data_IF_830911477125
#
_entry.id   IF_830911477125
#
_cell.length_a   1.000
_cell.length_b   1.000
_cell.length_c   1.000
_cell.angle_alpha   90.00
_cell.angle_beta   90.00
_cell.angle_gamma   90.00
#
_symmetry.space_group_name_H-M   'P 1'
#
loop_
_entity.id
_entity.type
_entity.pdbx_description
1 polymer ?
#
# COMPACT_ATOMS: atom_id res chain seq x y z
N UNK A 1 -7.03 12.15 20.42
CA UNK A 1 -5.32 12.10 19.69
C UNK A 1 -5.55 13.17 18.98
N UNK A 2 -5.59 13.60 17.36
CA UNK A 2 -5.26 14.68 17.30
C UNK A 2 -5.24 16.12 18.02
N UNK A 3 -6.19 16.14 19.42
CA UNK A 3 -6.35 17.51 20.76
C UNK A 3 -5.17 17.15 21.06
N UNK A 4 -5.14 16.15 21.51
CA UNK A 4 -4.35 15.60 22.75
C UNK A 4 -5.25 15.42 23.66
N UNK A 5 -6.74 15.09 23.64
CA UNK A 5 -8.03 14.60 24.70
C UNK A 5 -8.46 13.43 24.48
N UNK A 6 -7.61 12.43 24.41
CA UNK A 6 -7.99 11.40 24.44
C UNK A 6 -8.10 10.41 25.87
N UNK A 7 -7.47 10.95 26.36
CA UNK A 7 -7.85 10.15 27.74
C UNK A 7 -8.86 10.61 28.54
N UNK A 8 -9.01 11.69 28.45
CA UNK A 8 -10.55 12.50 28.77
C UNK A 8 -11.66 11.84 28.09
N UNK A 9 -11.73 11.95 26.72
CA UNK A 9 -12.89 11.46 26.15
C UNK A 9 -13.23 9.64 25.96
N UNK A 10 -11.89 8.60 25.99
CA UNK A 10 -12.29 7.92 26.80
C UNK A 10 -12.70 7.67 27.84
N UNK A 11 -12.37 8.17 29.11
CA UNK A 11 -13.14 8.12 30.40
C UNK A 11 -14.01 8.24 30.48
N UNK A 12 -15.15 9.50 29.48
CA UNK A 12 -16.14 9.86 29.71
C UNK A 12 -17.40 8.93 28.65
N UNK A 13 -16.62 8.42 27.82
CA UNK A 13 -17.61 7.77 26.99
C UNK A 13 -17.90 6.24 27.78
N UNK A 14 -16.61 5.42 28.65
CA UNK A 14 -16.90 4.86 29.37
C UNK A 14 -17.52 4.46 30.83
N UNK A 15 -17.65 5.89 31.11
CA UNK A 15 -18.81 5.56 32.47
C UNK A 15 -20.50 5.99 31.08
N UNK A 16 -20.05 6.68 30.43
CA UNK A 16 -21.55 6.88 29.04
C UNK A 16 -22.05 5.99 28.76
N UNK A 17 -21.49 4.67 28.82
CA UNK A 17 -21.56 3.57 27.96
C UNK A 17 -22.11 2.32 28.87
N UNK A 18 -21.34 2.25 30.04
CA UNK A 18 -21.52 1.38 31.25
C UNK A 18 -22.95 2.11 31.71
N UNK A 19 -23.26 3.44 32.14
CA UNK A 19 -24.82 3.82 32.14
C UNK A 19 -25.56 3.45 31.37
N UNK A 20 -25.24 3.92 30.69
CA UNK A 20 -26.62 3.75 29.13
C UNK A 20 -26.86 1.88 28.89
N UNK A 21 -25.62 1.33 28.87
CA UNK A 21 -25.60 -0.24 28.12
C UNK A 21 -25.82 -1.44 29.06
N UNK A 22 -25.13 -1.15 30.46
CA UNK A 22 -25.23 -2.00 31.30
C UNK A 22 -25.88 -2.11 32.75
N UNK A 23 -26.02 -0.71 32.98
CA UNK A 23 -26.53 -0.02 34.84
C UNK A 23 -28.12 0.06 34.31
N UNK A 24 -28.37 0.32 32.92
CA UNK A 24 -30.06 0.67 32.38
C UNK A 24 -31.02 -0.46 32.83
N UNK A 25 -31.41 -0.10 33.46
CA UNK A 25 -33.00 -1.27 33.40
C UNK A 25 -33.86 -0.94 32.77
N UNK A 26 -34.16 0.43 32.17
CA UNK A 26 -35.20 0.24 30.93
C UNK A 26 -34.46 -0.29 29.97
N UNK A 27 -33.21 -0.73 29.48
CA UNK A 27 -32.82 -0.99 28.26
C UNK A 27 -33.38 -2.37 28.01
N UNK A 28 -34.35 -2.52 27.31
CA UNK A 28 -34.21 -4.19 26.73
C UNK A 28 -33.26 -5.01 25.63
N UNK A 29 -32.94 -3.87 24.32
CA UNK A 29 -31.67 -4.26 23.61
C UNK A 29 -31.10 -2.92 23.37
N UNK A 30 -29.57 -2.74 23.08
CA UNK A 30 -28.35 -1.88 22.71
C UNK A 30 -27.94 -2.39 21.49
N UNK A 31 -27.71 -2.07 20.37
CA UNK A 31 -26.76 -2.11 19.00
C UNK A 31 -25.62 -0.89 19.02
N UNK A 32 -24.58 -1.42 19.34
CA UNK A 32 -23.26 -0.73 19.28
C UNK A 32 -22.40 -1.45 17.46
N UNK A 33 -22.22 -0.01 16.71
CA UNK A 33 -21.68 -0.67 15.94
C UNK A 33 -20.23 0.56 15.56
N UNK A 34 -19.12 0.30 15.38
CA UNK A 34 -17.99 0.97 15.18
C UNK A 34 -16.88 -0.18 14.30
N UNK A 35 -15.76 1.17 13.84
CA UNK A 35 -14.88 0.54 12.89
C UNK A 35 -14.10 -0.54 14.40
N UNK A 36 -13.78 -0.04 15.52
CA UNK A 36 -13.17 -1.11 16.40
C UNK A 36 -14.00 -1.15 17.69
N UNK A 37 -13.54 -2.48 18.61
CA UNK A 37 -14.08 -2.57 19.52
C UNK A 37 -14.06 -1.43 20.68
N UNK A 38 -15.07 -1.57 21.02
CA UNK A 38 -14.74 -0.79 22.40
C UNK A 38 -14.67 -1.38 23.26
N UNK A 39 -12.96 -1.00 23.99
CA UNK A 39 -11.88 -1.93 24.98
C UNK A 39 -13.40 -2.51 26.09
N UNK A 40 -13.34 -3.37 26.38
CA UNK A 40 -14.09 -4.21 27.39
C UNK A 40 -13.16 -3.44 28.43
N UNK A 41 -13.62 -3.04 29.75
CA UNK A 41 -13.01 -2.79 31.13
C UNK A 41 -12.86 -4.17 31.30
N UNK A 42 -11.74 -4.77 31.87
CA UNK A 42 -11.10 -6.01 32.16
C UNK A 42 -11.61 -6.81 33.40
N UNK A 43 -10.80 -6.46 34.54
CA UNK A 43 -11.45 -7.09 35.58
C UNK A 43 -12.39 -6.25 36.43
N UNK A 44 -12.69 -4.89 36.25
CA UNK A 44 -13.77 -3.85 36.40
C UNK A 44 -14.56 -4.12 36.16
N UNK A 45 -15.32 -3.15 37.34
CA UNK A 45 -16.91 -3.20 36.75
C UNK A 45 -17.33 -2.20 35.87
N UNK A 46 -17.12 -2.15 34.89
CA UNK A 46 -17.58 -1.10 33.98
C UNK A 46 -18.13 -2.27 32.66
N UNK A 47 -18.47 -1.40 31.13
CA UNK A 47 -19.31 -1.98 30.54
C UNK A 47 -18.63 -3.11 29.84
N UNK A 48 -18.93 -4.87 30.13
CA UNK A 48 -17.73 -6.02 30.13
C UNK A 48 -19.30 -7.11 29.50
N UNK A 49 -20.46 -6.87 29.32
CA UNK A 49 -21.02 -7.89 28.96
C UNK A 49 -21.72 -7.73 27.40
N UNK A 50 -20.80 -7.14 26.70
CA UNK A 50 -20.93 -7.53 24.93
C UNK A 50 -20.48 -8.14 24.46
N UNK A 51 -21.64 -8.79 23.74
CA UNK A 51 -21.43 -10.21 22.71
C UNK A 51 -20.85 -9.27 21.24
N UNK A 52 -19.36 -9.47 20.90
CA UNK A 52 -19.00 -8.77 19.64
C UNK A 52 -18.68 -9.73 18.50
N UNK A 53 -18.88 -8.83 17.45
CA UNK A 53 -19.09 -9.62 16.17
C UNK A 53 -18.22 -8.61 15.47
N UNK A 54 -16.85 -9.60 15.00
CA UNK A 54 -16.00 -8.46 14.15
C UNK A 54 -16.29 -8.90 12.83
N UNK A 55 -15.02 -8.09 11.55
CA UNK A 55 -14.78 -8.60 10.37
C UNK A 55 -14.65 -10.16 10.44
N UNK A 56 -14.09 -10.75 11.16
CA UNK A 56 -13.55 -12.07 11.91
C UNK A 56 -14.53 -12.63 12.09
N UNK A 57 -15.91 -12.64 12.40
CA UNK A 57 -16.82 -13.25 12.50
C UNK A 57 -18.02 -13.80 11.25
N UNK A 58 -18.17 -14.67 11.60
CA UNK A 58 -19.10 -15.53 10.78
C UNK A 58 -20.66 -15.05 10.70
N UNK A 59 -21.15 -14.68 12.10
CA UNK A 59 -22.21 -14.26 12.41
C UNK A 59 -22.42 -12.66 12.19
N UNK A 60 -23.26 -12.41 10.95
CA UNK A 60 -23.79 -11.19 10.58
C UNK A 60 -22.88 -10.82 9.15
N UNK A 61 -21.80 -11.81 8.91
CA UNK A 61 -21.19 -11.72 7.79
C UNK A 61 -20.90 -10.80 6.49
N UNK A 62 -23.48 -11.14 6.38
CA UNK A 62 -23.53 -10.29 5.12
C UNK A 62 -24.18 -8.94 5.66
N UNK A 63 -23.96 -8.84 6.42
CA UNK A 63 -24.90 -7.46 7.00
C UNK A 63 -24.09 -6.49 7.22
N UNK A 64 -22.84 -6.34 6.86
CA UNK A 64 -22.07 -5.37 6.90
C UNK A 64 -21.29 -4.31 5.44
N UNK A 65 -22.15 -4.85 5.11
CA UNK A 65 -21.94 -4.51 3.34
C UNK A 65 -23.10 -5.09 2.63
N UNK A 66 -22.98 -4.72 0.98
CA UNK A 66 -23.89 -5.17 0.36
C UNK A 66 -23.28 -6.72 -0.37
N UNK A 67 -23.80 -7.49 -0.31
CA UNK A 67 -24.03 -8.81 -1.52
C UNK A 67 -23.71 -8.93 -2.87
N UNK A 68 -22.70 -9.71 -3.42
CA UNK A 68 -23.09 -10.14 -4.69
C UNK A 68 -24.48 -9.79 -5.60
N UNK A 69 -25.19 -10.29 -4.85
CA UNK A 69 -26.62 -10.53 -5.17
C UNK A 69 -27.39 -9.05 -4.88
N UNK A 70 -27.14 -8.68 -4.20
CA UNK A 70 -28.13 -7.40 -3.81
C UNK A 70 -27.38 -6.21 -4.89
N UNK A 71 -25.81 -5.93 -5.23
CA UNK A 71 -25.22 -5.34 -5.94
C UNK A 71 -25.82 -5.65 -7.42
N UNK A 72 -25.94 -6.48 -7.82
CA UNK A 72 -26.25 -7.37 -9.36
C UNK A 72 -28.19 -6.67 -9.35
N UNK A 73 -28.60 -7.10 -8.55
CA UNK A 73 -30.05 -6.71 -8.28
C UNK A 73 -30.42 -5.31 -8.17
N UNK A 74 -29.18 -4.08 -7.90
CA UNK A 74 -29.31 -2.77 -7.75
C UNK A 74 -29.05 -2.38 -8.80
N UNK A 75 -28.08 -2.47 -9.91
CA UNK A 75 -27.47 -2.40 -10.78
C UNK A 75 -28.87 -2.38 -11.91
N UNK A 76 -28.92 -3.80 -12.03
CA UNK A 76 -30.23 -4.22 -13.08
C UNK A 76 -31.68 -2.95 -12.91
N UNK A 77 -32.13 -2.78 -11.48
CA UNK A 77 -32.92 -2.27 -11.11
C UNK A 77 -32.94 -0.72 -11.53
N UNK A 78 -31.58 -0.09 -11.43
CA UNK A 78 -31.47 1.19 -12.14
C UNK A 78 -30.96 1.19 -13.57
N UNK A 79 -30.68 -0.13 -14.11
CA UNK A 79 -31.11 0.27 -15.89
C UNK A 79 -29.22 0.29 -16.30
N UNK A 80 -28.40 -0.06 -15.18
CA UNK A 80 -27.03 0.35 -15.86
C UNK A 80 -26.35 -0.60 -16.78
N UNK A 81 -25.57 -0.30 -17.80
CA UNK A 81 -24.98 -1.19 -18.35
C UNK A 81 -23.76 -1.35 -17.88
N UNK A 82 -23.24 -3.14 -17.41
CA UNK A 82 -22.54 -2.95 -16.48
C UNK A 82 -22.18 -4.37 -16.90
N UNK A 83 -20.06 -4.57 -16.36
CA UNK A 83 -19.64 -5.97 -16.57
C UNK A 83 -19.39 -6.31 -14.66
N UNK A 84 -20.21 -7.38 -14.16
CA UNK A 84 -19.72 -7.75 -12.98
C UNK A 84 -18.55 -7.73 -12.80
N UNK A 85 -17.33 -8.24 -13.43
CA UNK A 85 -16.39 -8.27 -13.48
C UNK A 85 -15.24 -6.88 -12.99
N UNK A 86 -15.95 -5.93 -13.46
CA UNK A 86 -15.22 -4.60 -13.51
C UNK A 86 -15.75 -3.72 -12.11
N UNK A 87 -16.89 -4.33 -11.77
CA UNK A 87 -17.73 -3.75 -11.08
C UNK A 87 -16.81 -4.17 -8.94
N UNK A 88 -16.64 -5.40 -9.50
CA UNK A 88 -15.82 -6.71 -8.87
C UNK A 88 -14.51 -5.96 -8.23
N UNK A 89 -13.63 -6.03 -9.60
CA UNK A 89 -12.32 -5.09 -9.58
C UNK A 89 -12.12 -4.02 -8.87
N UNK A 90 -13.38 -2.91 -8.71
CA UNK A 90 -13.13 -1.86 -8.31
C UNK A 90 -13.46 -1.79 -6.81
N UNK A 91 -14.86 -2.51 -6.87
CA UNK A 91 -15.75 -2.16 -5.08
C UNK A 91 -16.07 -3.76 -4.61
N UNK A 92 -15.57 -4.65 -5.02
CA UNK A 92 -15.46 -6.23 -4.40
C UNK A 92 -13.87 -5.95 -3.39
N UNK A 93 -14.09 -7.07 -2.18
CA UNK A 93 -12.98 -7.54 -2.05
C UNK A 93 -13.06 -7.37 -0.36
N UNK A 94 -14.47 -7.32 0.44
CA UNK A 94 -13.74 -7.61 1.96
C UNK A 94 -14.95 -8.89 2.04
N UNK A 95 -13.66 -9.98 2.79
CA UNK A 95 -14.10 -11.21 3.53
C UNK A 95 -14.02 -11.03 4.62
N UNK A 96 -16.14 -10.53 4.79
CA UNK A 96 -16.23 -11.08 6.72
C UNK A 96 -16.37 -12.34 6.83
N UNK A 97 -16.06 -13.09 7.50
CA UNK A 97 -15.93 -14.70 8.11
C UNK A 97 -15.63 -15.32 6.99
N UNK A 98 -16.61 -15.83 6.00
CA UNK A 98 -16.52 -16.55 4.68
C UNK A 98 -17.70 -15.99 3.76
N UNK A 99 -18.47 -14.65 3.73
CA UNK A 99 -19.28 -13.93 2.45
C UNK A 99 -18.10 -12.45 2.04
N UNK A 100 -18.53 -12.67 0.45
CA UNK A 100 -18.29 -11.52 0.05
C UNK A 100 -18.75 -10.36 -0.05
N UNK A 101 -18.57 -9.34 0.50
CA UNK A 101 -19.33 -8.07 0.33
C UNK A 101 -18.32 -7.02 -0.07
N UNK A 102 -19.31 -5.91 -0.80
CA UNK A 102 -19.10 -5.03 -1.24
C UNK A 102 -19.41 -3.10 -0.46
N UNK A 103 -18.70 -2.66 -1.02
CA UNK A 103 -18.62 -1.42 0.01
C UNK A 103 -19.87 -0.26 -0.42
N UNK A 104 -21.03 -0.17 0.22
CA UNK A 104 -22.38 0.25 0.21
C UNK A 104 -22.22 2.30 -0.71
N UNK A 105 -21.25 2.46 -0.10
CA UNK A 105 -20.91 3.71 -0.68
C UNK A 105 -20.40 4.02 -1.92
N UNK A 106 -19.23 3.17 -2.33
CA UNK A 106 -18.91 2.91 -3.19
C UNK A 106 -20.01 2.44 -4.35
N UNK A 107 -20.80 1.94 -4.21
CA UNK A 107 -21.82 1.29 -5.04
C UNK A 107 -23.00 1.90 -5.58
N UNK A 108 -23.31 2.68 -4.49
CA UNK A 108 -24.10 3.58 -4.23
C UNK A 108 -23.79 4.97 -5.24
N UNK A 109 -22.84 5.60 -5.35
CA UNK A 109 -21.75 6.01 -5.96
C UNK A 109 -21.70 5.90 -7.52
N UNK A 110 -21.26 4.83 -7.69
CA UNK A 110 -21.40 4.23 -9.02
C UNK A 110 -22.56 3.90 -9.90
N UNK A 111 -23.93 3.65 -9.08
CA UNK A 111 -25.01 4.44 -9.39
C UNK A 111 -25.32 5.16 -9.86
N UNK A 112 -25.34 6.29 -9.00
CA UNK A 112 -25.59 7.51 -9.57
C UNK A 112 -24.66 8.40 -10.14
N UNK A 113 -23.45 7.88 -10.43
CA UNK A 113 -22.23 8.69 -11.40
C UNK A 113 -22.03 7.98 -12.65
N UNK A 114 -22.79 6.58 -12.67
CA UNK A 114 -22.07 5.82 -14.20
C UNK A 114 -20.59 5.46 -14.36
N UNK A 115 -19.83 5.82 -13.25
CA UNK A 115 -18.37 5.94 -13.55
C UNK A 115 -17.40 4.45 -12.55
N UNK A 116 -16.63 4.06 -13.05
CA UNK A 116 -16.15 3.20 -12.16
C UNK A 116 -14.84 4.20 -11.80
N UNK A 117 -14.72 4.50 -10.68
CA UNK A 117 -13.55 5.41 -9.62
C UNK A 117 -13.55 5.45 -8.56
N UNK A 118 -12.60 5.97 -7.61
CA UNK A 118 -12.36 5.67 -6.33
C UNK A 118 -13.87 6.28 -5.49
N UNK A 119 -14.22 6.06 -4.59
CA UNK A 119 -15.22 6.76 -4.09
C UNK A 119 -15.58 6.91 -2.38
N UNK A 120 -14.77 5.68 -1.88
CA UNK A 120 -14.97 5.86 -0.51
C UNK A 120 -13.43 6.90 -0.09
N UNK A 121 -12.29 6.15 -0.62
CA UNK A 121 -11.25 7.06 -0.35
C UNK A 121 -11.54 8.77 0.29
N UNK A 122 -12.39 9.26 -0.43
CA UNK A 122 -12.19 10.66 -0.39
C UNK A 122 -13.07 11.25 1.65
N UNK A 123 -13.44 10.19 1.83
CA UNK A 123 -14.24 10.43 3.27
C UNK A 123 -13.53 10.27 4.30
N UNK A 124 -11.90 10.23 4.96
CA UNK A 124 -11.58 10.52 5.87
C UNK A 124 -10.12 10.66 6.24
N UNK A 125 -9.90 11.08 7.11
CA UNK A 125 -8.14 11.83 7.49
C UNK A 125 -7.84 11.13 8.40
N UNK A 126 -6.88 10.59 7.23
CA UNK A 126 -6.14 9.18 7.23
C UNK A 126 -4.69 9.46 8.25
N UNK A 127 -4.72 10.22 9.11
CA UNK A 127 -3.98 10.67 10.29
C UNK A 127 -3.02 9.74 10.78
N UNK A 128 -3.92 8.81 11.46
CA UNK A 128 -3.29 7.41 12.17
C UNK A 128 -2.91 6.39 11.24
N UNK A 129 -2.87 6.13 9.96
CA UNK A 129 -1.96 5.43 9.34
C UNK A 129 -0.61 6.18 8.81
N UNK A 130 -0.95 7.55 8.66
CA UNK A 130 0.32 7.82 8.38
C UNK A 130 1.00 8.21 9.90
N UNK A 131 0.66 8.30 10.88
CA UNK A 131 1.58 8.62 11.84
C UNK A 131 2.37 7.28 12.72
N UNK A 132 1.73 6.00 11.95
CA UNK A 132 2.10 4.82 12.37
C UNK A 132 3.04 4.46 11.31
N UNK A 133 3.29 4.68 9.94
CA UNK A 133 3.88 4.92 8.89
C UNK A 133 5.12 5.55 9.03
N UNK A 134 5.35 6.31 9.65
CA UNK A 134 6.04 7.51 10.28
C UNK A 134 7.23 6.90 11.27
N UNK A 135 6.76 5.96 11.78
CA UNK A 135 7.31 5.18 12.64
C UNK A 135 7.60 3.75 12.47
N UNK A 136 7.35 3.45 11.32
CA UNK A 136 7.85 2.42 10.88
C UNK A 136 9.16 1.85 10.87
N UNK A 137 9.74 0.65 10.96
CA UNK A 137 10.63 0.06 11.22
C UNK A 137 10.97 -0.59 9.73
N UNK A 138 11.87 -0.74 8.95
CA UNK A 138 12.36 -1.70 7.72
C UNK A 138 11.83 -2.81 7.33
N UNK A 139 11.26 -3.66 8.59
CA UNK A 139 10.50 -4.83 8.21
C UNK A 139 8.78 -4.36 8.03
N UNK A 140 8.51 -3.24 8.58
CA UNK A 140 6.94 -2.79 8.34
C UNK A 140 7.49 -2.25 6.62
N UNK A 141 8.01 -1.22 6.28
CA UNK A 141 8.33 -1.25 4.87
C UNK A 141 8.17 -2.18 4.19
N UNK A 142 8.95 -3.29 4.41
CA UNK A 142 9.18 -4.39 3.27
C UNK A 142 8.04 -4.94 3.05
N UNK A 143 7.16 -4.97 3.98
CA UNK A 143 5.50 -5.67 4.20
C UNK A 143 4.57 -4.79 3.60
N UNK A 144 4.50 -3.94 3.62
CA UNK A 144 3.33 -2.45 2.91
C UNK A 144 4.45 -2.69 1.06
N UNK A 145 5.28 -2.76 1.27
CA UNK A 145 6.08 -2.51 -0.44
C UNK A 145 5.42 -3.81 -0.91
N UNK A 146 5.48 -4.85 0.25
CA UNK A 146 4.57 -6.42 -0.69
C UNK A 146 3.25 -6.14 -1.11
N UNK A 147 2.51 -5.72 0.11
CA UNK A 147 1.18 -5.43 -0.29
C UNK A 147 0.70 -4.45 -1.34
N UNK A 148 1.42 -3.39 -1.37
CA UNK A 148 1.41 -2.56 -3.07
C UNK A 148 1.73 -3.29 -4.25
N UNK A 149 2.83 -4.40 -3.68
CA UNK A 149 2.82 -5.17 -5.34
C UNK A 149 1.71 -5.91 -5.52
N UNK A 150 0.41 -5.72 -4.74
CA UNK A 150 -0.56 -7.31 -5.17
C UNK A 150 -0.19 -8.29 -3.92
N UNK A 151 0.83 -8.53 -3.34
CA UNK A 151 1.21 -10.13 -3.30
C UNK A 151 0.32 -9.88 -1.50
N UNK A 152 0.24 -11.20 -1.02
CA UNK A 152 -0.25 -11.31 0.31
C UNK A 152 0.42 -11.54 1.32
N UNK A 153 0.65 -11.01 2.66
CA UNK A 153 1.17 -10.73 3.75
C UNK A 153 0.44 -11.32 4.82
N UNK A 154 1.19 -12.30 5.04
CA UNK A 154 0.68 -13.43 6.51
C UNK A 154 0.86 -12.67 7.81
N UNK A 155 -0.16 -12.24 8.50
CA UNK A 155 -0.10 -11.59 9.77
C UNK A 155 -1.23 -12.71 11.08
N UNK A 156 -0.70 -12.35 12.21
CA UNK A 156 -2.09 -12.49 13.39
C UNK A 156 -2.59 -11.52 13.55
N UNK A 157 -4.11 -11.82 13.61
CA UNK A 157 -4.69 -10.98 13.76
C UNK A 157 -5.93 -10.81 15.12
N UNK A 158 -6.14 -10.46 16.11
CA UNK A 158 -6.47 -10.55 17.69
C UNK A 158 -8.14 -10.25 17.29
N UNK A 159 -8.97 -11.20 17.86
CA UNK A 159 -10.51 -10.61 17.62
C UNK A 159 -10.61 -9.39 18.85
N UNK A 160 -10.02 -8.66 19.79
CA UNK A 160 -9.76 -8.65 20.85
C UNK A 160 -9.22 -6.94 20.64
N UNK A 161 -8.87 -6.56 19.44
CA UNK A 161 -8.20 -5.45 19.10
C UNK A 161 -9.08 -3.95 19.62
N UNK A 162 -8.22 -3.34 20.17
CA UNK A 162 -8.16 -1.67 21.04
C UNK A 162 -7.79 -0.58 20.28
N UNK A 163 -8.01 0.40 20.43
CA UNK A 163 -7.32 1.43 19.85
C UNK A 163 -6.18 2.01 20.56
N UNK A 164 -5.73 1.28 22.03
CA UNK A 164 -4.51 1.80 22.67
C UNK A 164 -3.24 0.83 22.66
N UNK A 165 -3.68 -0.43 21.78
CA UNK A 165 -2.60 -1.08 20.77
C UNK A 165 -1.88 -0.56 19.90
N UNK A 166 -2.34 0.33 19.49
CA UNK A 166 -1.68 1.18 18.30
C UNK A 166 -0.52 2.15 18.70
N UNK A 167 0.23 1.86 20.12
CA UNK A 167 1.36 2.23 20.12
C UNK A 167 2.41 1.20 19.89
N UNK A 168 2.37 -0.01 19.46
CA UNK A 168 2.88 -0.87 18.78
C UNK A 168 2.44 -0.72 17.04
N UNK A 169 3.87 0.19 16.25
CA UNK A 169 3.44 0.04 14.87
C UNK A 169 3.35 -1.41 14.41
N UNK A 170 3.53 -2.47 14.79
CA UNK A 170 3.07 -3.81 14.12
C UNK A 170 1.19 -4.02 14.09
N UNK A 171 0.49 -3.20 14.65
CA UNK A 171 -0.60 -3.39 15.03
C UNK A 171 -1.65 -2.29 13.55
N UNK A 172 -0.87 -2.16 12.78
CA UNK A 172 -1.35 -1.31 12.03
C UNK A 172 -1.69 -2.85 10.77
N UNK A 173 -2.22 -3.42 10.97
CA UNK A 173 -2.20 -4.37 10.26
C UNK A 173 -3.48 -4.83 10.60
N UNK A 174 -4.08 -4.76 11.60
CA UNK A 174 -4.75 -4.68 12.46
C UNK A 174 -6.22 -3.58 12.21
N UNK A 175 -5.30 -2.51 12.07
CA UNK A 175 -6.53 -1.16 11.73
C UNK A 175 -6.32 -1.36 10.17
N UNK A 176 -5.41 -1.41 9.65
CA UNK A 176 -5.85 -1.57 8.16
C UNK A 176 -6.87 -2.73 7.83
N UNK A 177 -7.41 -3.60 8.52
CA UNK A 177 -8.19 -4.79 8.08
C UNK A 177 -9.62 -4.24 8.67
N UNK A 178 -9.86 -4.23 9.53
CA UNK A 178 -10.66 -3.45 10.55
C UNK A 178 -11.20 -1.93 10.09
N UNK A 179 -10.83 -1.13 9.33
CA UNK A 179 -10.79 -0.10 8.61
C UNK A 179 -10.90 -0.15 7.00
N UNK A 180 -11.14 -1.64 6.43
CA UNK A 180 -11.38 -1.73 5.31
C UNK A 180 -10.43 -1.53 4.32
N UNK A 181 -9.01 -1.26 4.51
CA UNK A 181 -7.98 -1.33 3.57
C UNK A 181 -7.23 -2.24 3.34
N UNK A 182 -7.54 -3.14 4.23
CA UNK A 182 -7.00 -4.62 3.44
C UNK A 182 -7.81 -5.61 3.91
N UNK A 183 -8.14 -6.77 3.06
CA UNK A 183 -8.82 -7.73 3.26
C UNK A 183 -8.21 -9.13 3.92
N UNK A 184 -8.77 -9.97 4.23
CA UNK A 184 -8.56 -11.20 4.55
C UNK A 184 -8.82 -12.20 3.45
N UNK A 185 -7.95 -12.67 2.73
CA UNK A 185 -7.65 -13.31 1.26
C UNK A 185 -7.63 -14.96 1.50
N UNK A 186 -6.77 -15.30 3.29
CA UNK A 186 -6.89 -16.60 3.50
C UNK A 186 -7.09 -17.01 5.10
N UNK A 187 -7.77 -17.93 5.73
CA UNK A 187 -7.44 -17.99 6.91
C UNK A 187 -6.57 -19.34 7.35
N UNK A 188 -5.93 -18.90 7.92
CA UNK A 188 -4.56 -19.98 7.75
C UNK A 188 -4.65 -20.89 9.24
N UNK A 189 -5.57 -20.70 9.59
CA UNK A 189 -5.62 -21.04 11.50
C UNK A 189 -5.22 -20.52 12.42
N UNK A 190 -5.06 -20.60 13.65
CA UNK A 190 -4.25 -19.62 14.53
C UNK A 190 -4.15 -18.38 14.88
N UNK A 191 -4.95 -17.85 14.26
CA UNK A 191 -5.62 -16.52 14.11
C UNK A 191 -4.62 -15.84 13.01
N UNK A 192 -3.91 -16.60 12.54
CA UNK A 192 -2.57 -16.42 11.52
C UNK A 192 -3.75 -16.49 9.60
N UNK A 193 -3.66 -14.94 9.49
CA UNK A 193 -4.60 -14.58 8.07
C UNK A 193 -3.73 -14.24 6.89
N UNK A 194 -3.78 -14.48 5.62
CA UNK A 194 -2.99 -13.86 4.85
C UNK A 194 -4.27 -12.53 4.10
N UNK A 195 -3.07 -11.69 3.86
CA UNK A 195 -3.83 -9.79 3.92
C UNK A 195 -3.31 -9.54 2.68
N UNK A 196 -4.36 -8.90 2.06
CA UNK A 196 -3.96 -8.03 0.16
C UNK A 196 -4.96 -7.00 0.51
N UNK A 197 -4.82 -6.07 -0.21
CA UNK A 197 -5.21 -4.77 -0.76
C UNK A 197 -6.86 -5.39 -1.73
N UNK A 198 -8.19 -5.06 -0.79
CA UNK A 198 -8.99 -5.57 -1.29
C UNK A 198 -9.67 -5.73 -2.94
N UNK A 199 -9.26 -3.93 -3.44
CA UNK A 199 -9.63 -3.49 -5.02
C UNK A 199 -9.28 -2.37 -5.50
N UNK A 200 -9.20 -1.86 -6.46
CA UNK A 200 -8.66 -0.96 -6.91
C UNK A 200 -8.59 0.33 -6.74
N UNK A 201 -10.00 0.36 -5.89
CA UNK A 201 -10.02 1.97 -5.22
C UNK A 201 -9.11 2.22 -3.98
N UNK A 202 -9.02 1.30 -3.02
CA UNK A 202 -8.18 0.83 -2.00
C UNK A 202 -6.66 1.41 -2.83
N UNK A 203 -6.26 0.35 -3.63
CA UNK A 203 -5.14 0.42 -4.42
C UNK A 203 -4.38 1.68 -5.02
N UNK A 204 -5.84 2.61 -5.43
CA UNK A 204 -5.01 3.94 -5.94
C UNK A 204 -4.90 4.69 -4.69
N UNK A 205 -5.34 4.28 -3.77
CA UNK A 205 -5.58 5.64 -2.33
C UNK A 205 -3.98 5.35 -1.67
N UNK A 206 -3.96 4.01 -1.81
CA UNK A 206 -2.20 3.77 -1.50
C UNK A 206 -1.54 4.21 -2.22
N UNK A 207 -1.17 3.93 -3.31
CA UNK A 207 -0.35 4.41 -4.13
C UNK A 207 -0.35 5.52 -4.56
N UNK A 208 -1.58 6.89 -4.62
CA UNK A 208 -1.51 8.41 -4.16
C UNK A 208 -1.10 8.29 -3.19
N UNK A 209 -1.15 8.02 -1.74
CA UNK A 209 -0.38 8.38 -0.41
C UNK A 209 0.63 8.28 -0.33
N UNK A 210 0.82 7.00 -1.32
CA UNK A 210 2.81 6.30 -0.95
C UNK A 210 3.34 7.37 -1.76
N UNK A 211 2.72 8.14 -2.79
CA UNK A 211 3.39 8.83 -3.83
C UNK A 211 3.29 10.32 -3.12
N UNK A 212 2.58 10.90 -2.49
CA UNK A 212 2.40 12.35 -1.83
C UNK A 212 3.20 12.33 -0.91
N UNK A 213 3.85 11.35 -0.34
CA UNK A 213 4.05 11.13 1.75
C UNK A 213 5.79 11.60 1.27
N UNK A 214 5.74 10.15 0.55
CA UNK A 214 7.10 9.77 0.26
C UNK A 214 8.11 10.02 -0.96
N UNK A 215 7.37 10.14 -2.22
CA UNK A 215 8.32 10.81 -3.87
C UNK A 215 7.75 11.51 -3.82
N UNK A 216 7.35 13.05 -3.09
CA UNK A 216 7.20 14.06 -3.34
C UNK A 216 6.23 14.59 -4.20
N UNK A 217 4.90 13.24 -4.05
CA UNK A 217 3.88 14.16 -4.91
C UNK A 217 3.59 13.28 -6.07
N UNK A 218 2.15 13.15 -6.69
CA UNK A 218 1.92 12.34 -7.71
C UNK A 218 2.48 13.14 -8.76
N UNK A 219 2.38 14.53 -9.18
CA UNK A 219 2.88 15.59 -10.43
C UNK A 219 4.44 15.14 -10.49
N UNK A 220 5.09 15.42 -9.19
CA UNK A 220 6.10 15.41 -8.76
C UNK A 220 6.88 14.17 -9.22
N UNK A 221 6.00 13.12 -8.85
CA UNK A 221 7.11 11.77 -9.46
C UNK A 221 6.70 11.28 -10.71
N UNK A 222 5.00 11.95 -11.73
CA UNK A 222 5.30 11.44 -12.71
C UNK A 222 5.97 12.37 -13.47
N UNK A 223 6.35 13.43 -13.45
CA UNK A 223 6.91 13.96 -13.91
C UNK A 223 8.77 13.20 -13.83
N UNK A 224 9.11 12.75 -12.86
CA UNK A 224 10.45 12.01 -12.50
C UNK A 224 10.41 10.90 -13.58
N UNK A 225 9.62 10.46 -13.44
CA UNK A 225 9.38 8.94 -14.47
C UNK A 225 9.02 9.68 -16.21
N UNK A 226 8.69 10.49 -16.48
CA UNK A 226 8.68 10.79 -17.51
C UNK A 226 10.10 11.55 -18.21
N UNK A 227 10.36 12.27 -17.40
CA UNK A 227 12.52 12.15 -17.39
C UNK A 227 13.10 11.53 -18.23
N UNK A 228 13.03 10.24 -17.04
CA UNK A 228 13.55 9.31 -17.47
C UNK A 228 13.04 8.44 -18.66
N UNK A 229 11.59 8.16 -18.70
CA UNK A 229 11.59 7.87 -20.67
C UNK A 229 12.03 8.69 -21.75
N UNK A 230 11.98 9.79 -21.42
CA UNK A 230 12.21 11.08 -22.64
C UNK A 230 13.61 11.04 -22.77
N UNK A 231 14.69 10.38 -21.73
CA UNK A 231 16.32 10.59 -21.75
C UNK A 231 16.78 11.57 -20.91
N UNK A 232 15.66 12.51 -20.11
CA UNK A 232 16.44 13.85 -19.78
C UNK A 232 16.68 13.36 -18.56
N UNK A 233 17.75 13.31 -18.61
CA UNK A 233 18.58 12.28 -17.35
C UNK A 233 19.17 13.26 -15.90
N UNK A 234 19.47 14.53 -16.40
CA UNK A 234 19.44 15.46 -15.68
C UNK A 234 19.01 16.23 -14.60
N UNK A 235 17.17 15.93 -15.24
CA UNK A 235 16.17 16.16 -14.87
C UNK A 235 15.44 15.18 -13.58
N UNK A 236 15.63 13.63 -14.22
CA UNK A 236 15.38 12.84 -13.72
C UNK A 236 16.34 12.37 -11.91
N UNK A 237 17.93 12.71 -12.41
CA UNK A 237 18.96 12.48 -11.43
C UNK A 237 18.60 13.54 -10.29
N UNK A 238 18.16 15.15 -10.63
CA UNK A 238 17.84 16.24 -9.64
C UNK A 238 16.38 15.59 -8.86
N UNK A 239 15.26 14.98 -9.28
CA UNK A 239 14.72 14.68 -9.10
C UNK A 239 14.30 13.77 -8.12
N UNK A 240 14.97 12.61 -8.63
CA UNK A 240 15.33 11.11 -7.45
C UNK A 240 16.56 11.79 -6.33
N UNK A 241 17.13 13.15 -6.33
CA UNK A 241 17.99 13.21 -5.50
C UNK A 241 17.21 13.98 -4.40
N UNK A 242 15.90 15.20 -4.88
CA UNK A 242 15.16 15.83 -4.33
C UNK A 242 14.53 14.43 -3.06
N UNK A 243 13.48 13.93 -3.84
CA UNK A 243 13.44 12.19 -3.37
C UNK A 243 14.37 11.77 -2.01
N UNK A 244 15.50 11.62 -2.11
CA UNK A 244 16.16 10.97 -1.55
C UNK A 244 16.42 12.03 0.07
N UNK A 245 16.43 13.46 -0.67
CA UNK A 245 16.88 14.30 0.70
C UNK A 245 15.82 14.47 1.80
N UNK A 246 14.08 14.36 0.87
CA UNK A 246 13.42 14.81 1.88
C UNK A 246 12.82 13.51 2.76
N UNK A 247 13.11 12.50 1.85
CA UNK A 247 12.42 11.30 2.76
C UNK A 247 13.03 10.01 2.96
N UNK A 248 14.50 9.99 2.73
CA UNK A 248 15.49 8.92 3.33
C UNK A 248 16.18 9.21 5.14
N UNK A 249 15.60 8.82 5.66
CA UNK A 249 16.57 9.20 6.91
C UNK A 249 18.06 8.65 7.05
N UNK A 250 18.97 9.77 7.47
CA UNK A 250 20.33 9.36 6.93
C UNK A 250 20.92 8.08 7.60
N UNK A 251 19.99 7.71 8.90
CA UNK A 251 20.71 6.98 9.69
C UNK A 251 20.23 5.58 9.57
N UNK A 252 18.69 5.45 8.64
CA UNK A 252 18.66 3.85 9.13
C UNK A 252 18.78 3.03 7.85
N UNK A 253 18.93 3.74 6.64
CA UNK A 253 19.23 2.51 5.25
C UNK A 253 20.22 3.18 4.39
N UNK A 254 20.93 3.38 4.40
CA UNK A 254 21.93 3.89 3.15
C UNK A 254 23.08 3.81 2.93
N UNK A 255 23.72 2.38 3.23
CA UNK A 255 25.14 1.88 3.27
C UNK A 255 25.35 1.12 2.01
N UNK A 256 24.10 0.53 1.58
CA UNK A 256 24.51 -0.86 1.13
C UNK A 256 23.54 -0.48 -0.23
N UNK A 257 24.15 -0.90 -1.27
CA UNK A 257 23.86 -1.30 -2.67
C UNK A 257 22.18 -1.79 -3.00
N UNK A 258 21.96 -2.87 -2.29
CA UNK A 258 20.86 -3.25 -2.31
C UNK A 258 19.59 -2.41 -1.60
N UNK A 259 19.95 -1.33 -0.93
CA UNK A 259 18.93 -0.40 -0.49
C UNK A 259 18.54 0.35 -1.83
N UNK A 260 19.46 1.19 -2.45
CA UNK A 260 19.21 2.08 -3.70
C UNK A 260 18.83 1.05 -4.73
N UNK A 261 19.47 0.21 -4.91
CA UNK A 261 18.88 -1.28 -5.73
C UNK A 261 17.02 -1.34 -5.81
N UNK A 262 16.79 -1.51 -4.28
CA UNK A 262 15.18 -1.97 -4.04
C UNK A 262 14.75 -0.73 -4.37
N UNK A 263 14.80 0.40 -3.88
CA UNK A 263 13.93 1.67 -3.88
C UNK A 263 13.73 2.07 -5.20
N UNK A 264 15.29 2.09 -6.23
CA UNK A 264 14.96 2.49 -7.51
C UNK A 264 13.77 1.52 -8.13
N UNK A 265 14.08 -0.06 -7.75
CA UNK A 265 13.23 -1.04 -8.60
C UNK A 265 11.94 -0.42 -8.10
N UNK A 266 11.60 -0.33 -7.00
CA UNK A 266 9.98 0.28 -6.60
C UNK A 266 9.95 1.07 -7.39
N UNK A 267 10.23 2.39 -7.57
CA UNK A 267 9.71 3.39 -8.31
C UNK A 267 9.58 3.02 -10.26
N UNK A 268 10.95 2.24 -10.63
CA UNK A 268 10.52 2.00 -11.78
C UNK A 268 9.29 1.35 -12.04
N UNK A 269 9.03 -0.12 -11.32
CA UNK A 269 7.91 -0.65 -11.56
C UNK A 269 6.79 -0.30 -11.60
N UNK A 270 6.52 1.22 -11.72
CA UNK A 270 5.68 2.23 -12.18
C UNK A 270 4.97 1.94 -13.57
N UNK A 271 6.57 1.77 -14.36
CA UNK A 271 6.35 1.47 -15.52
C UNK A 271 6.31 0.16 -16.54
N UNK A 272 5.55 -1.06 -15.44
CA UNK A 272 5.08 -2.27 -15.47
C UNK A 272 4.07 -2.25 -17.06
N UNK A 273 3.03 -1.56 -17.08
CA UNK A 273 2.11 -1.76 -17.87
C UNK A 273 2.55 -1.55 -19.61
N UNK A 274 3.95 -0.45 -19.44
CA UNK A 274 4.19 0.10 -20.58
C UNK A 274 5.68 -1.02 -21.42
N UNK A 275 6.66 -1.49 -19.72
CA UNK A 275 7.59 -2.42 -19.60
C UNK A 275 7.42 -3.08 -19.21
N UNK A 276 8.58 -3.96 -19.37
CA UNK A 276 8.48 -5.25 -19.18
C UNK A 276 9.76 -5.22 -17.99
N UNK A 277 9.70 -5.27 -16.78
CA UNK A 277 11.25 -4.79 -15.48
C UNK A 277 11.62 -6.33 -15.17
N UNK A 278 13.07 -6.76 -15.09
CA UNK A 278 13.57 -7.29 -14.86
C UNK A 278 14.46 -7.46 -14.11
N UNK A 279 15.03 -7.76 -12.33
CA UNK A 279 15.55 -7.64 -11.68
C UNK A 279 16.41 -8.71 -11.45
N UNK A 280 17.63 -8.84 -11.14
CA UNK A 280 18.40 -9.89 -10.53
C UNK A 280 18.38 -11.12 -11.45
N UNK A 281 17.80 -11.31 -12.46
CA UNK A 281 17.90 -12.29 -13.42
C UNK A 281 19.45 -12.27 -14.08
N UNK A 282 19.70 -13.90 -14.05
CA UNK A 282 20.89 -14.14 -15.07
C UNK A 282 20.99 -14.13 -16.61
N UNK A 283 21.74 -13.13 -17.48
CA UNK A 283 21.65 -12.99 -18.52
C UNK A 283 23.10 -12.82 -18.65
N UNK A 284 23.69 -13.95 -19.89
CA UNK A 284 25.34 -13.71 -20.36
C UNK A 284 26.06 -14.15 -19.06
N UNK A 285 27.45 -13.99 -18.78
CA UNK A 285 28.41 -14.22 -17.93
C UNK A 285 28.40 -13.38 -16.89
N UNK A 286 27.00 -12.90 -16.26
CA UNK A 286 26.70 -11.89 -15.49
C UNK A 286 25.64 -11.78 -14.83
N UNK A 287 25.39 -10.78 -13.27
CA UNK A 287 24.14 -9.99 -13.17
C UNK A 287 23.96 -8.53 -13.57
N UNK A 288 22.84 -7.95 -14.09
CA UNK A 288 22.63 -7.02 -13.98
C UNK A 288 21.57 -6.72 -12.84
N UNK A 289 21.94 -5.05 -11.95
CA UNK A 289 20.25 -4.73 -11.05
C UNK A 289 19.05 -4.85 -11.71
N UNK A 290 18.93 -4.08 -12.49
CA UNK A 290 17.55 -3.48 -12.94
C UNK A 290 16.93 -3.58 -14.90
N UNK A 291 17.12 -4.74 -15.81
CA UNK A 291 16.44 -4.27 -17.23
C UNK A 291 14.95 -4.07 -17.17
N UNK A 292 14.45 -2.98 -18.40
CA UNK A 292 13.66 -2.62 -18.49
C UNK A 292 13.34 -2.15 -20.18
N UNK A 293 12.63 -3.19 -20.74
CA UNK A 293 12.56 -3.81 -21.83
C UNK A 293 10.85 -3.25 -22.33
N UNK A 294 10.76 -2.52 -23.61
CA UNK A 294 9.44 -1.53 -23.47
C UNK A 294 9.07 -2.63 -24.40
N UNK A 295 7.80 -2.65 -23.91
CA UNK A 295 6.54 -3.26 -24.68
C UNK A 295 6.64 -3.38 -26.15
N UNK A 296 6.53 -1.55 -26.49
CA UNK A 296 6.61 -0.81 -27.29
C UNK A 296 8.25 -1.19 -28.21
N UNK A 297 8.70 -1.80 -29.20
CA UNK A 297 9.97 -2.00 -29.76
C UNK A 297 10.75 -0.76 -30.02
N UNK A 298 9.84 0.26 -30.58
CA UNK A 298 10.22 1.80 -30.59
C UNK A 298 10.92 2.60 -30.24
N UNK A 299 10.50 1.81 -28.93
CA UNK A 299 10.63 2.84 -27.79
C UNK A 299 12.08 2.65 -27.08
N UNK A 300 13.02 3.40 -26.33
CA UNK A 300 14.08 2.88 -25.60
C UNK A 300 14.10 2.14 -24.04
N UNK A 301 14.95 1.29 -24.41
CA UNK A 301 15.13 -0.18 -23.05
C UNK A 301 16.02 0.80 -22.34
N UNK A 302 16.66 0.51 -21.58
CA UNK A 302 17.32 0.78 -19.96
C UNK A 302 17.76 -0.62 -19.03
N UNK A 303 19.16 -0.15 -19.21
CA UNK A 303 19.75 -0.92 -18.05
C UNK A 303 20.49 -0.48 -17.32
N UNK A 304 20.07 -0.68 -15.90
CA UNK A 304 20.67 -0.09 -14.95
C UNK A 304 21.75 -0.49 -13.78
N UNK A 305 22.62 0.14 -13.49
CA UNK A 305 23.30 -0.60 -12.56
C UNK A 305 23.51 0.42 -11.25
N UNK A 306 23.50 0.17 -10.08
CA UNK A 306 23.30 1.36 -8.67
C UNK A 306 24.57 1.24 -8.16
N UNK A 307 25.60 2.25 -7.56
CA UNK A 307 26.52 1.51 -6.79
C UNK A 307 26.31 2.55 -5.39
N UNK A 308 27.12 2.51 -4.26
CA UNK A 308 27.15 3.00 -3.36
C UNK A 308 28.85 3.15 -3.57
N UNK A 309 28.78 5.29 -2.79
CA UNK A 309 30.23 5.54 -2.83
C UNK A 309 30.10 5.77 -1.32
N UNK A 310 31.52 6.39 -1.03
CA UNK A 310 31.67 6.37 0.56
C UNK A 310 31.61 7.66 0.97
N UNK A 311 32.00 8.73 0.01
CA UNK A 311 32.10 10.59 0.09
C UNK A 311 31.68 10.81 -1.66
N UNK A 312 30.90 11.72 -1.20
CA UNK A 312 30.22 12.65 -2.30
C UNK A 312 31.63 12.88 -4.08
N UNK A 313 33.06 12.73 -3.48
CA UNK A 313 33.49 12.97 -4.52
C UNK A 313 33.86 11.39 -5.16
N UNK A 314 33.55 10.36 -4.80
CA UNK A 314 33.70 9.18 -5.09
C UNK A 314 32.35 9.11 -6.41
N UNK A 315 31.45 9.83 -6.12
CA UNK A 315 30.08 8.97 -7.05
C UNK A 315 30.55 9.32 -8.51
N UNK A 316 31.19 10.08 -9.15
CA UNK A 316 31.38 9.80 -10.39
C UNK A 316 31.93 8.75 -10.69
N UNK A 317 33.04 8.32 -10.14
CA UNK A 317 33.94 7.05 -10.35
C UNK A 317 33.12 5.79 -9.99
N UNK A 318 32.15 6.06 -9.11
CA UNK A 318 31.47 4.63 -8.89
C UNK A 318 30.35 4.58 -9.87
N UNK A 319 30.00 5.78 -10.29
CA UNK A 319 28.81 5.73 -11.71
C UNK A 319 28.96 5.34 -12.84
N UNK A 320 30.96 5.74 -13.57
CA UNK A 320 31.76 4.97 -14.55
C UNK A 320 31.79 3.42 -14.27
N UNK A 321 32.06 3.25 -12.81
CA UNK A 321 32.58 1.71 -12.59
C UNK A 321 31.19 1.09 -13.11
N UNK A 322 30.05 1.47 -12.86
CA UNK A 322 28.80 1.03 -12.93
C UNK A 322 28.09 0.50 -14.10
N UNK A 323 28.53 2.00 -14.90
CA UNK A 323 28.58 1.75 -16.86
C UNK A 323 29.94 0.98 -17.51
N UNK A 324 31.51 0.81 -16.64
CA UNK A 324 31.71 -0.29 -17.35
C UNK A 324 31.53 -1.51 -17.25
N UNK A 325 30.90 -2.23 -15.52
CA UNK A 325 30.36 -3.25 -15.35
C UNK A 325 28.99 -3.85 -16.59
N UNK A 326 28.62 -2.50 -16.86
CA UNK A 326 27.33 -2.78 -17.83
C UNK A 326 27.73 -3.38 -19.41
N UNK A 327 28.55 -2.94 -19.85
CA UNK A 327 29.40 -2.61 -21.32
C UNK A 327 30.53 -4.16 -20.84
N UNK A 328 31.23 -4.68 -20.08
CA UNK A 328 32.25 -5.83 -19.99
C UNK A 328 30.89 -6.92 -20.24
N UNK A 329 29.99 -7.00 -19.36
CA UNK A 329 29.07 -8.08 -19.36
C UNK A 329 28.13 -7.83 -20.31
N UNK A 330 27.88 -7.20 -21.08
CA UNK A 330 27.04 -7.01 -22.50
C UNK A 330 25.38 -7.56 -22.19
N UNK A 331 24.94 -6.39 -21.35
CA UNK A 331 23.46 -6.64 -20.54
C UNK A 331 22.59 -6.45 -21.70
N UNK A 332 22.83 -5.88 -23.04
CA UNK A 332 22.39 -5.06 -23.74
C UNK A 332 21.68 -6.07 -25.00
N UNK A 333 22.89 -7.27 -24.68
CA UNK A 333 22.45 -8.60 -26.05
C UNK A 333 21.35 -9.06 -26.47
N UNK A 334 20.79 -9.55 -25.05
CA UNK A 334 18.93 -10.05 -24.96
C UNK A 334 18.54 -9.02 -25.67
N UNK A 335 18.14 -7.93 -24.80
CA UNK A 335 17.11 -6.72 -25.33
C UNK A 335 17.29 -6.52 -27.05
N UNK A 336 18.67 -6.29 -27.42
CA UNK A 336 18.66 -6.22 -28.99
C UNK A 336 18.25 -7.22 -29.83
N UNK A 337 18.60 -8.91 -29.49
CA UNK A 337 18.39 -9.77 -30.16
C UNK A 337 16.87 -9.69 -30.05
N UNK A 338 15.91 -9.39 -28.65
CA UNK A 338 14.41 -9.59 -29.14
C UNK A 338 13.74 -8.35 -29.69
N UNK A 339 15.24 -7.28 -30.60
CA UNK A 339 14.52 -6.36 -31.65
C UNK A 339 14.46 -4.84 -31.10
N UNK A 340 14.74 -5.00 -29.55
CA UNK A 340 14.29 -3.46 -29.08
C UNK A 340 15.73 -2.94 -29.89
N UNK A 341 15.47 -1.24 -30.81
CA UNK A 341 16.35 -0.72 -31.59
C UNK A 341 17.02 0.58 -30.47
N UNK A 342 17.10 0.77 -29.29
CA UNK A 342 17.40 1.87 -29.06
C UNK A 342 17.37 1.13 -27.38
N UNK A 343 18.92 0.78 -26.74
CA UNK A 343 19.08 0.89 -25.47
C UNK A 343 19.93 1.15 -24.89
N UNK A 344 19.92 2.01 -23.62
CA UNK A 344 20.35 2.94 -22.70
C UNK A 344 21.27 2.31 -21.26
N UNK A 345 22.46 2.21 -21.35
CA UNK A 345 23.24 1.96 -20.05
C UNK A 345 23.20 2.93 -19.29
N UNK A 346 22.78 2.88 -17.84
CA UNK A 346 23.02 3.61 -17.27
C UNK A 346 23.16 3.54 -15.16
N UNK A 347 24.94 4.21 -15.21
CA UNK A 347 25.23 4.06 -13.72
C UNK A 347 24.68 5.14 -12.65
N UNK A 348 24.41 4.50 -12.16
CA UNK A 348 24.09 5.37 -11.00
C UNK A 348 24.70 5.29 -9.64
N UNK A 349 25.35 6.24 -8.78
CA UNK A 349 26.46 6.01 -7.99
C UNK A 349 24.80 6.94 -6.47
N UNK A 350 25.46 6.52 -5.45
CA UNK A 350 24.61 7.02 -3.87
C UNK A 350 25.72 6.98 -3.06
N UNK A 351 25.27 8.41 -2.33
CA UNK A 351 26.30 9.20 -1.46
C UNK A 351 25.30 9.26 -0.03
N UNK A 352 24.61 8.59 0.40
CA UNK A 352 23.41 9.07 1.59
C UNK A 352 22.08 9.53 0.80
N UNK A 353 22.09 11.37 0.87
CA UNK A 353 21.08 11.43 -0.03
C UNK A 353 21.48 12.16 -1.46
N UNK A 354 22.61 12.07 -1.92
CA UNK A 354 23.57 12.45 -3.03
C UNK A 354 23.45 11.41 -3.74
N UNK A 355 23.20 11.70 -5.32
CA UNK A 355 23.13 10.53 -6.29
C UNK A 355 24.24 10.94 -7.60
#
# INVERSE_FOLDING_TARGET
YEHGYYEEAISFFRNFYSAALKDNEYLQMGVMTGILRVAKEGIFSGLNNLAVYSVLDERYSSYFGLTEQEVERALNDYGLDYKMEEVKEWYDGYRFGKTEIYNPWSILNYISHQKLEAYWVNTSNNFLIYDVLEQANRNLFEELQAVFQGKEIQKTLEYSFSFQELKNPQEIWQLLVHSGYLKIEKNMGSHRYALKIPNQEIYQFFEKSFLNRFLGGVDYFQDMMSAFKQEELAIFEKKLQEILRSNVSYYDGGQEEKYYHNLVLGMILSLSKEYEIRSNLESGYGRYDISIEPKDKRKTGFILECKVAKTEEELEEKAKEALEQIQEKKYDTEMRQRGISKVLALGLAFCGKKV
#
